data_IF_277069714576
#
_entry.id   IF_277069714576
#
_cell.length_a   1.000
_cell.length_b   1.000
_cell.length_c   1.000
_cell.angle_alpha   90.00
_cell.angle_beta   90.00
_cell.angle_gamma   90.00
#
_symmetry.space_group_name_H-M   'P 1'
#
loop_
_entity.id
_entity.type
_entity.pdbx_description
1 polymer ?
#
# COMPACT_ATOMS: atom_id res chain seq x y z
N UNK A 1 -54.61 42.13 -26.67
CA UNK A 1 -54.16 43.12 -26.34
C UNK A 1 -53.29 42.84 -25.10
N UNK A 2 -52.10 43.56 -24.95
CA UNK A 2 -51.32 45.29 -25.95
C UNK A 2 -49.86 44.72 -24.72
N UNK A 3 -48.69 44.73 -25.72
CA UNK A 3 -48.07 46.17 -26.27
C UNK A 3 -46.82 46.24 -25.83
N UNK A 4 -45.98 46.05 -25.96
CA UNK A 4 -44.56 46.81 -25.86
C UNK A 4 -44.13 47.70 -24.59
N UNK A 5 -42.68 47.17 -24.29
CA UNK A 5 -41.33 48.56 -23.82
C UNK A 5 -40.23 47.96 -23.64
N UNK A 6 -39.52 48.25 -24.53
CA UNK A 6 -37.86 48.33 -24.13
C UNK A 6 -37.62 49.85 -23.39
N UNK A 7 -36.89 49.10 -22.20
CA UNK A 7 -35.96 50.42 -21.39
C UNK A 7 -34.72 49.68 -21.24
N UNK A 8 -33.85 50.11 -22.00
CA UNK A 8 -32.54 50.61 -22.19
C UNK A 8 -31.82 51.00 -20.87
N UNK A 9 -30.57 50.31 -21.35
CA UNK A 9 -29.16 50.72 -20.19
C UNK A 9 -29.35 50.29 -18.51
N UNK A 10 -28.12 49.91 -18.64
CA UNK A 10 -26.83 50.05 -17.82
C UNK A 10 -26.28 48.90 -17.32
N UNK A 11 -25.12 48.93 -18.02
CA UNK A 11 -23.64 48.18 -17.71
C UNK A 11 -23.16 48.32 -16.89
N UNK A 12 -22.55 47.05 -15.94
CA UNK A 12 -21.37 47.36 -15.09
C UNK A 12 -20.24 46.11 -15.52
N UNK A 13 -19.14 46.60 -15.95
CA UNK A 13 -17.73 45.82 -15.67
C UNK A 13 -17.83 44.74 -14.77
N UNK A 14 -17.77 43.96 -14.83
CA UNK A 14 -17.46 42.77 -13.84
C UNK A 14 -16.65 41.88 -15.05
N UNK A 15 -15.34 41.81 -15.06
CA UNK A 15 -14.16 41.22 -15.25
C UNK A 15 -14.30 40.14 -14.27
N UNK A 16 -14.82 38.90 -14.62
CA UNK A 16 -14.18 37.47 -13.45
C UNK A 16 -13.79 36.72 -14.85
N UNK A 17 -11.78 36.29 -14.55
CA UNK A 17 -11.50 35.35 -14.64
C UNK A 17 -11.77 34.05 -15.26
N UNK A 18 -11.53 34.22 -16.65
CA UNK A 18 -11.24 33.00 -17.81
C UNK A 18 -9.91 32.44 -17.15
N UNK A 19 -9.85 30.91 -17.58
CA UNK A 19 -8.75 30.06 -17.27
C UNK A 19 -8.38 29.46 -16.01
N UNK A 20 -8.54 28.01 -15.76
CA UNK A 20 -8.19 26.51 -16.45
C UNK A 20 -8.73 25.87 -16.13
N UNK A 21 -10.13 25.25 -16.25
CA UNK A 21 -10.12 23.64 -16.12
C UNK A 21 -9.08 23.05 -16.31
N UNK A 22 -7.84 22.66 -15.52
CA UNK A 22 -7.09 21.64 -15.83
C UNK A 22 -7.76 20.34 -15.29
N UNK A 23 -8.63 19.93 -16.09
CA UNK A 23 -9.01 18.36 -16.18
C UNK A 23 -7.21 17.54 -16.40
N UNK A 24 -7.22 17.34 -14.91
CA UNK A 24 -6.76 16.28 -14.21
C UNK A 24 -6.91 14.72 -14.65
N UNK A 25 -6.47 14.71 -16.13
CA UNK A 25 -6.71 12.76 -16.24
C UNK A 25 -5.73 12.51 -15.35
N UNK A 26 -6.61 11.18 -14.73
CA UNK A 26 -6.31 9.94 -14.08
C UNK A 26 -5.38 9.02 -14.51
N UNK A 27 -3.93 8.49 -13.90
CA UNK A 27 -3.65 7.49 -15.00
C UNK A 27 -4.62 6.94 -15.23
N UNK A 28 -4.03 5.68 -16.41
CA UNK A 28 -5.32 4.37 -16.40
C UNK A 28 -4.79 3.27 -15.28
N UNK A 29 -6.25 3.53 -14.54
CA UNK A 29 -6.29 2.22 -13.65
C UNK A 29 -5.58 1.05 -14.32
N UNK A 30 -4.16 0.84 -13.83
CA UNK A 30 -3.94 -0.96 -14.00
C UNK A 30 -4.82 -1.95 -13.46
N UNK A 31 -5.42 -2.36 -14.19
CA UNK A 31 -6.78 -3.59 -13.53
C UNK A 31 -5.68 -4.31 -13.22
N UNK A 32 -5.62 -4.27 -11.74
CA UNK A 32 -4.51 -5.44 -11.06
C UNK A 32 -5.55 -6.43 -10.79
N UNK A 33 -5.26 -7.61 -10.95
CA UNK A 33 -6.36 -8.89 -10.70
C UNK A 33 -6.46 -8.97 -9.06
N UNK A 34 -7.75 -8.84 -8.89
CA UNK A 34 -8.22 -9.54 -7.54
C UNK A 34 -7.45 -10.05 -6.54
N UNK A 35 -7.23 -9.77 -5.14
CA UNK A 35 -6.05 -9.89 -4.04
C UNK A 35 -6.55 -11.89 -3.77
N UNK A 36 -7.53 -12.44 -4.08
CA UNK A 36 -7.44 -13.92 -3.72
C UNK A 36 -6.83 -14.56 -5.07
N UNK A 37 -6.93 -13.63 -6.43
CA UNK A 37 -5.90 -14.61 -7.55
C UNK A 37 -4.08 -14.50 -7.37
N UNK A 38 -3.94 -13.27 -6.81
CA UNK A 38 -2.31 -13.26 -6.38
C UNK A 38 -1.57 -14.01 -5.42
N UNK A 39 -2.64 -14.18 -4.58
CA UNK A 39 -2.15 -14.96 -3.47
C UNK A 39 -2.20 -16.77 -3.63
N UNK A 40 -3.30 -16.68 -4.48
CA UNK A 40 -2.96 -18.69 -4.84
C UNK A 40 -1.52 -18.79 -5.84
N UNK A 41 -1.91 -17.56 -6.80
CA UNK A 41 -0.60 -17.74 -7.73
C UNK A 41 0.22 -18.07 -7.32
N UNK A 42 0.98 -17.08 -5.61
CA UNK A 42 2.08 -16.98 -5.03
C UNK A 42 2.39 -18.41 -4.18
N UNK A 43 1.36 -18.94 -3.68
CA UNK A 43 1.12 -20.05 -2.73
C UNK A 43 1.07 -21.46 -3.69
N UNK A 44 1.21 -21.46 -4.97
CA UNK A 44 0.45 -22.69 -5.55
C UNK A 44 2.20 -23.80 -5.44
N UNK A 45 1.23 -24.68 -4.93
CA UNK A 45 2.58 -25.82 -5.02
C UNK A 45 3.44 -25.38 -3.73
N UNK A 46 3.41 -25.10 -2.72
CA UNK A 46 4.07 -24.94 -1.82
C UNK A 46 3.93 -25.69 -0.19
N UNK A 47 4.21 -26.35 0.87
CA UNK A 47 3.98 -27.17 1.71
C UNK A 47 3.42 -26.05 2.43
N UNK A 48 2.10 -25.97 3.11
CA UNK A 48 1.46 -25.25 3.84
C UNK A 48 1.41 -25.88 5.16
N UNK A 49 1.75 -24.88 6.12
CA UNK A 49 1.65 -26.01 7.48
C UNK A 49 0.96 -24.30 8.64
N UNK A 50 -0.10 -25.01 9.22
CA UNK A 50 -0.36 -24.10 10.32
C UNK A 50 -0.10 -24.26 11.54
N UNK A 51 -0.31 -23.23 12.17
CA UNK A 51 0.71 -22.53 13.42
C UNK A 51 0.04 -21.30 13.65
N UNK A 52 0.66 -20.43 14.66
CA UNK A 52 0.04 -19.35 15.10
C UNK A 52 0.73 -18.26 14.07
N UNK A 53 1.00 -18.06 13.32
CA UNK A 53 0.80 -17.87 11.68
C UNK A 53 0.78 -18.80 10.59
N UNK A 54 0.14 -19.52 9.84
CA UNK A 54 0.01 -20.46 9.17
C UNK A 54 1.23 -19.64 7.67
N UNK A 55 2.33 -20.72 7.62
CA UNK A 55 3.42 -20.87 6.87
C UNK A 55 3.63 -21.49 5.67
N UNK A 56 4.07 -21.27 4.62
CA UNK A 56 3.99 -21.30 3.11
C UNK A 56 5.52 -21.97 3.03
N UNK A 57 6.05 -23.17 2.59
CA UNK A 57 7.34 -23.54 2.56
C UNK A 57 7.54 -24.25 0.97
N UNK A 58 8.56 -23.11 0.70
CA UNK A 58 8.87 -23.66 -0.93
C UNK A 58 10.23 -23.91 -0.79
N UNK A 59 10.64 -25.77 -0.80
CA UNK A 59 10.97 -26.02 -0.74
C UNK A 59 12.65 -26.38 -1.99
N UNK A 60 12.44 -25.52 -3.30
CA UNK A 60 12.48 -25.08 -4.61
C UNK A 60 13.55 -23.91 -4.20
N UNK A 61 12.71 -22.99 -3.66
CA UNK A 61 13.98 -21.26 -3.43
C UNK A 61 14.16 -21.35 -2.21
N UNK A 62 14.08 -22.40 -1.48
CA UNK A 62 14.55 -22.46 0.42
C UNK A 62 13.69 -21.43 1.00
N UNK A 63 12.47 -20.47 0.67
CA UNK A 63 12.06 -19.64 1.39
C UNK A 63 10.95 -20.38 2.43
N UNK A 64 10.46 -19.17 2.97
CA UNK A 64 9.34 -19.01 3.83
C UNK A 64 8.48 -18.13 4.09
N UNK A 65 6.90 -18.19 3.57
CA UNK A 65 6.41 -17.05 3.60
C UNK A 65 5.11 -16.81 5.03
N UNK A 66 4.77 -16.03 5.00
CA UNK A 66 3.93 -16.22 6.44
C UNK A 66 2.69 -15.78 6.00
N UNK A 67 1.67 -16.32 6.13
CA UNK A 67 0.04 -15.81 5.98
C UNK A 67 -0.22 -14.71 6.72
N UNK A 68 -0.30 -13.73 7.01
CA UNK A 68 -0.71 -12.71 7.70
C UNK A 68 -2.28 -12.45 7.13
N UNK A 69 -3.28 -13.32 8.22
CA UNK A 69 -4.56 -13.03 8.42
C UNK A 69 -4.89 -11.44 8.14
N UNK A 70 -5.70 -11.08 7.89
CA UNK A 70 -6.43 -10.14 7.28
C UNK A 70 -6.88 -9.56 8.49
N UNK A 71 -7.23 -9.91 9.71
CA UNK A 71 -7.94 -9.21 10.79
C UNK A 71 -7.20 -8.65 11.80
N UNK A 72 -7.30 -8.52 13.17
CA UNK A 72 -6.83 -7.46 13.73
C UNK A 72 -5.57 -8.28 14.59
N UNK A 73 -5.19 -9.21 14.05
CA UNK A 73 -3.36 -9.43 14.75
C UNK A 73 -2.60 -8.57 15.15
N UNK A 74 -2.36 -8.56 16.41
CA UNK A 74 -1.16 -7.40 16.85
C UNK A 74 0.20 -8.94 17.06
N UNK A 75 1.08 -8.74 16.06
CA UNK A 75 2.21 -9.30 16.22
C UNK A 75 3.37 -8.48 15.92
N UNK A 76 4.56 -8.72 16.86
CA UNK A 76 5.88 -7.67 16.61
C UNK A 76 6.67 -8.54 15.88
N UNK A 77 7.10 -8.22 14.51
CA UNK A 77 8.57 -9.30 13.75
C UNK A 77 10.16 -8.16 14.74
N UNK A 78 10.67 -9.07 15.09
CA UNK A 78 11.64 -8.63 16.33
C UNK A 78 12.44 -9.77 15.52
N UNK A 79 13.86 -9.42 15.13
CA UNK A 79 15.19 -10.17 14.66
C UNK A 79 16.21 -9.85 15.68
N UNK A 80 16.89 -10.77 16.10
CA UNK A 80 18.03 -10.70 17.13
C UNK A 80 19.15 -11.63 16.68
N UNK A 81 20.09 -11.34 17.34
CA UNK A 81 21.62 -12.24 17.26
C UNK A 81 21.13 -13.13 18.04
N UNK A 82 20.90 -15.13 18.03
CA UNK A 82 21.07 -15.58 19.28
C UNK A 82 22.32 -15.89 20.28
N UNK A 83 23.43 -15.65 19.74
CA UNK A 83 24.09 -15.61 20.43
C UNK A 83 25.34 -14.08 20.07
N UNK A 84 25.93 -13.12 21.05
CA UNK A 84 26.87 -12.17 20.69
C UNK A 84 27.57 -12.73 20.46
N UNK A 85 28.95 -11.86 19.62
CA UNK A 85 29.80 -12.46 18.45
C UNK A 85 30.94 -12.59 19.85
N UNK A 86 30.95 -12.79 21.02
CA UNK A 86 31.81 -12.62 22.60
C UNK A 86 32.66 -11.56 22.46
N UNK A 87 33.36 -11.68 23.45
CA UNK A 87 33.94 -10.29 24.04
C UNK A 87 34.78 -9.65 22.73
N UNK A 88 34.39 -8.64 22.05
CA UNK A 88 34.88 -8.31 20.74
C UNK A 88 34.72 -7.02 20.41
N UNK A 89 35.37 -5.52 20.92
CA UNK A 89 35.32 -4.00 20.75
C UNK A 89 34.25 -3.68 19.87
N UNK A 90 33.97 -4.41 19.16
CA UNK A 90 32.64 -4.20 17.61
C UNK A 90 31.23 -4.00 18.37
N UNK A 91 30.91 -4.13 19.59
CA UNK A 91 29.84 -4.13 20.60
C UNK A 91 28.54 -4.84 19.93
N UNK A 92 28.30 -5.80 19.02
CA UNK A 92 27.55 -6.04 18.87
C UNK A 92 26.34 -6.72 20.09
N UNK A 93 25.11 -5.61 20.69
CA UNK A 93 24.37 -6.43 21.59
C UNK A 93 23.78 -7.59 21.34
N UNK A 94 23.37 -8.13 22.58
CA UNK A 94 22.52 -9.26 22.40
C UNK A 94 20.75 -8.95 22.41
N UNK A 95 20.43 -8.43 21.45
CA UNK A 95 19.44 -7.63 21.24
C UNK A 95 19.32 -6.33 20.15
N UNK A 96 20.11 -6.04 19.77
CA UNK A 96 20.57 -4.94 18.44
C UNK A 96 20.18 -5.49 17.10
N UNK A 97 18.82 -4.68 17.39
CA UNK A 97 18.27 -5.05 16.52
C UNK A 97 18.21 -5.08 15.17
N UNK A 98 18.36 -5.87 14.12
CA UNK A 98 19.00 -5.87 12.03
C UNK A 98 18.82 -4.46 11.91
N UNK A 99 19.47 -3.12 12.25
CA UNK A 99 19.21 -2.10 11.75
C UNK A 99 19.98 -2.81 10.46
N UNK A 100 19.25 -1.91 9.40
CA UNK A 100 19.55 -2.55 8.04
C UNK A 100 20.53 -2.75 6.99
#
# INVERSE_FOLDING_TARGET
MNRFKSIITLAPLSILAACASASRQAPPTATQPAATTRYTAKTSGMDRRDGFIPIYLDAKQGKILLDIPSDSMRALMFVGLATGLGSNPIGLDRGAGGDS
#
